data_IF_638794998455
#
_entry.id   IF_638794998455
#
_cell.length_a   1.000
_cell.length_b   1.000
_cell.length_c   1.000
_cell.angle_alpha   90.00
_cell.angle_beta   90.00
_cell.angle_gamma   90.00
#
_symmetry.space_group_name_H-M   'P 1'
#
loop_
_entity.id
_entity.type
_entity.pdbx_description
1 polymer ?
#
# COMPACT_ATOMS: atom_id res chain seq x y z
N UNK A 1 25.76 -43.29 -0.35
CA UNK A 1 26.16 -41.89 -1.29
C UNK A 1 24.71 -41.40 -1.02
N UNK A 2 24.85 -39.84 -1.02
CA UNK A 2 23.69 -39.36 -0.14
C UNK A 2 23.39 -38.40 -1.44
N UNK A 3 22.13 -38.40 -0.87
CA UNK A 3 21.23 -37.37 -2.12
C UNK A 3 20.94 -36.11 -0.85
N UNK A 4 21.69 -34.99 -1.05
CA UNK A 4 21.22 -34.26 -0.65
C UNK A 4 19.94 -33.32 -1.08
N UNK A 5 18.87 -33.44 -0.36
CA UNK A 5 17.88 -32.34 -1.07
C UNK A 5 17.77 -31.20 -0.44
N UNK A 6 17.96 -30.06 -1.71
CA UNK A 6 18.13 -28.68 -1.11
C UNK A 6 16.62 -28.08 -1.09
N UNK A 7 16.99 -27.63 0.27
CA UNK A 7 15.44 -27.01 1.52
C UNK A 7 14.81 -26.22 0.60
N UNK A 8 13.75 -26.29 0.73
CA UNK A 8 12.18 -26.10 -0.28
C UNK A 8 12.12 -24.58 0.55
N UNK A 9 12.37 -23.39 -0.62
CA UNK A 9 11.55 -22.53 -0.33
C UNK A 9 11.10 -21.83 0.96
N UNK A 10 11.58 -21.41 1.83
CA UNK A 10 10.71 -20.56 2.56
C UNK A 10 9.69 -19.61 2.57
N UNK A 11 8.56 -20.41 1.75
CA UNK A 11 6.97 -19.42 2.15
C UNK A 11 6.22 -20.26 3.08
N UNK A 12 6.03 -19.58 3.71
CA UNK A 12 4.36 -20.76 4.59
C UNK A 12 3.15 -21.64 4.12
N UNK A 13 3.19 -22.84 4.15
CA UNK A 13 2.60 -23.71 3.60
C UNK A 13 1.05 -23.56 3.16
N UNK A 14 0.85 -24.22 2.19
CA UNK A 14 -0.80 -23.78 1.93
C UNK A 14 -2.00 -23.76 2.94
N UNK A 15 -1.49 -24.37 4.20
CA UNK A 15 -2.63 -24.59 5.28
C UNK A 15 -2.68 -23.65 6.47
N UNK A 16 -1.54 -22.35 6.57
CA UNK A 16 -1.37 -21.35 7.06
C UNK A 16 -2.53 -20.60 6.84
N UNK A 17 -2.06 -20.39 5.64
CA UNK A 17 -3.03 -19.39 4.55
C UNK A 17 -4.28 -19.46 4.80
N UNK A 18 -5.26 -20.19 5.12
CA UNK A 18 -6.59 -20.27 5.05
C UNK A 18 -7.07 -20.26 6.43
N UNK A 19 -6.43 -20.88 7.60
CA UNK A 19 -6.44 -20.27 9.08
C UNK A 19 -6.42 -18.67 9.45
N UNK A 20 -5.93 -18.43 8.55
CA UNK A 20 -5.75 -16.49 9.23
C UNK A 20 -6.59 -15.75 8.13
N UNK A 21 -7.35 -15.99 7.00
CA UNK A 21 -8.31 -15.81 6.37
C UNK A 21 -9.70 -15.08 7.09
N UNK A 22 -9.69 -15.32 7.92
CA UNK A 22 -10.68 -14.59 8.90
C UNK A 22 -10.15 -13.30 9.58
N UNK A 23 -8.89 -13.48 9.73
CA UNK A 23 -8.11 -12.18 10.36
C UNK A 23 -7.72 -11.06 9.44
N UNK A 24 -7.39 -12.05 8.22
CA UNK A 24 -7.32 -10.84 7.35
C UNK A 24 -8.15 -10.20 6.41
N UNK A 25 -9.40 -10.70 6.62
CA UNK A 25 -10.82 -10.55 6.25
C UNK A 25 -11.43 -9.43 7.07
N UNK A 26 -11.11 -9.52 8.64
CA UNK A 26 -11.49 -8.62 9.96
C UNK A 26 -10.90 -7.43 9.42
N UNK A 27 -9.32 -7.47 9.06
CA UNK A 27 -8.29 -6.45 9.14
C UNK A 27 -8.05 -5.75 7.46
N UNK A 28 -9.11 -6.03 6.73
CA UNK A 28 -9.17 -5.37 5.61
C UNK A 28 -10.27 -4.50 5.54
N UNK A 29 -11.57 -5.32 6.27
CA UNK A 29 -12.76 -4.51 6.60
C UNK A 29 -12.43 -3.59 7.69
N UNK A 30 -11.68 -3.51 8.34
CA UNK A 30 -11.47 -2.26 9.32
C UNK A 30 -10.38 -1.09 8.63
N UNK A 31 -9.68 -1.74 7.29
CA UNK A 31 -9.09 -1.09 6.55
C UNK A 31 -9.89 -0.12 5.55
N UNK A 32 -10.88 -0.87 5.30
CA UNK A 32 -11.84 0.17 4.42
C UNK A 32 -12.83 0.87 5.09
N UNK A 33 -13.20 0.52 6.27
CA UNK A 33 -14.00 1.65 7.21
C UNK A 33 -12.88 2.84 7.67
N UNK A 34 -11.76 2.45 8.04
CA UNK A 34 -11.13 3.34 8.03
C UNK A 34 -10.60 4.55 7.41
N UNK A 35 -10.09 3.88 5.76
CA UNK A 35 -9.64 4.49 4.36
C UNK A 35 -11.11 5.14 3.84
N UNK A 36 -12.48 4.45 4.11
CA UNK A 36 -13.62 5.20 3.45
C UNK A 36 -13.87 4.42 1.96
N UNK A 37 -14.63 4.75 0.93
CA UNK A 37 -15.03 4.41 -0.16
C UNK A 37 -13.70 4.30 -1.33
N UNK A 38 -13.16 4.95 -1.43
CA UNK A 38 -12.01 4.77 -2.41
C UNK A 38 -10.79 3.86 -2.07
N UNK A 39 -11.40 3.20 -1.09
CA UNK A 39 -10.56 1.62 -1.02
C UNK A 39 -11.54 0.30 -1.38
N UNK A 40 -11.61 -0.52 -2.23
CA UNK A 40 -11.94 -1.33 -2.75
C UNK A 40 -11.60 -2.37 -1.92
N UNK A 41 -13.08 -3.29 -1.83
CA UNK A 41 -12.54 -4.84 -0.73
C UNK A 41 -11.20 -5.92 -0.95
N UNK A 42 -11.25 -5.63 -2.58
CA UNK A 42 -10.11 -6.49 -2.76
C UNK A 42 -9.00 -5.76 -2.73
N UNK A 43 -8.67 -4.60 -3.30
CA UNK A 43 -7.35 -3.78 -2.77
C UNK A 43 -7.09 -3.62 -1.31
N UNK A 44 -8.66 -3.38 0.13
CA UNK A 44 -7.67 -3.35 1.18
C UNK A 44 -7.61 -5.13 1.34
N UNK A 45 -7.74 -6.10 1.21
CA UNK A 45 -7.45 -7.35 1.10
C UNK A 45 -5.94 -7.72 0.67
N UNK A 46 -5.48 -7.49 -0.62
CA UNK A 46 -4.26 -7.44 -1.01
C UNK A 46 -3.58 -6.38 -0.25
N UNK A 47 -3.73 -5.51 0.10
CA UNK A 47 -2.93 -4.54 1.11
C UNK A 47 -2.62 -5.04 2.16
N UNK A 48 -3.80 -5.42 3.00
CA UNK A 48 -3.41 -6.52 4.33
C UNK A 48 -3.10 -7.50 4.21
N UNK A 49 -2.91 -8.65 2.87
CA UNK A 49 -1.66 -10.01 3.07
C UNK A 49 -0.49 -9.56 2.66
N UNK A 50 0.22 -8.09 1.76
CA UNK A 50 1.25 -7.70 1.68
C UNK A 50 1.57 -7.01 3.00
N UNK A 51 1.09 -6.48 3.44
CA UNK A 51 1.18 -6.29 5.20
C UNK A 51 2.03 -7.25 5.83
N UNK A 52 1.26 -8.45 5.98
CA UNK A 52 1.67 -9.42 6.87
C UNK A 52 2.70 -10.40 6.39
N UNK A 53 3.05 -10.60 5.09
CA UNK A 53 4.24 -11.37 4.45
C UNK A 53 4.41 -10.45 2.85
N UNK A 54 5.24 -9.61 2.99
CA UNK A 54 5.62 -9.15 1.35
C UNK A 54 6.53 -10.66 0.45
N UNK A 55 5.97 -11.94 0.62
CA UNK A 55 6.06 -12.60 -0.23
C UNK A 55 4.97 -13.50 -0.95
N UNK A 56 3.68 -12.50 -0.42
CA UNK A 56 2.63 -12.66 -1.43
C UNK A 56 2.64 -11.81 -2.46
N UNK A 57 3.56 -11.23 -2.92
CA UNK A 57 3.35 -10.25 -4.09
C UNK A 57 2.80 -11.47 -5.77
N UNK A 58 3.33 -12.43 -6.12
CA UNK A 58 3.10 -13.31 -7.20
C UNK A 58 1.81 -13.38 -6.83
N UNK A 59 1.20 -13.47 -5.72
CA UNK A 59 -0.24 -14.41 -5.42
C UNK A 59 -0.97 -12.91 -5.54
N UNK A 60 -0.82 -11.93 -5.19
CA UNK A 60 -1.67 -10.64 -5.56
C UNK A 60 -1.69 -10.17 -7.08
N UNK A 61 -0.65 -10.32 -7.81
CA UNK A 61 -0.55 -9.97 -8.79
C UNK A 61 -1.12 -11.25 -9.72
N UNK A 62 -1.20 -12.12 -9.37
CA UNK A 62 -2.32 -13.78 -10.47
C UNK A 62 -3.80 -13.01 -9.77
N UNK A 63 -3.96 -12.46 -8.48
CA UNK A 63 -5.59 -12.16 -8.81
C UNK A 63 -6.01 -11.47 -9.27
N UNK A 64 -5.25 -10.00 -9.57
CA UNK A 64 -5.25 -9.05 -10.11
C UNK A 64 -5.29 -9.21 -11.88
N UNK A 65 -4.57 -10.24 -11.99
CA UNK A 65 -4.51 -10.48 -13.48
C UNK A 65 -5.97 -11.31 -13.88
N UNK A 66 -6.65 -12.16 -13.11
CA UNK A 66 -7.90 -12.54 -13.24
C UNK A 66 -8.72 -11.79 -13.12
N UNK A 67 -8.40 -10.32 -12.37
CA UNK A 67 -9.52 -9.42 -12.09
C UNK A 67 -9.55 -8.21 -13.19
N UNK A 68 -8.43 -8.45 -13.91
CA UNK A 68 -8.45 -7.12 -15.00
C UNK A 68 -9.38 -7.28 -15.61
N UNK A 69 -10.56 -6.43 -15.58
CA UNK A 69 -11.35 -6.01 -16.60
C UNK A 69 -10.63 -4.23 -16.63
N UNK A 70 -9.58 -3.71 -17.51
CA UNK A 70 -9.74 -2.62 -18.06
C UNK A 70 -9.28 -1.77 -17.26
N UNK A 71 -8.49 -1.69 -15.66
CA UNK A 71 -8.07 -0.50 -15.51
C UNK A 71 -6.91 0.15 -15.66
N UNK A 72 -6.74 0.80 -16.58
CA UNK A 72 -5.57 1.51 -16.55
C UNK A 72 -4.63 2.45 -15.91
N UNK A 73 -5.16 2.37 -14.78
CA UNK A 73 -4.37 3.35 -13.85
C UNK A 73 -2.57 2.42 -13.84
N UNK A 74 -1.84 2.97 -13.83
CA UNK A 74 -0.65 2.75 -13.02
C UNK A 74 -0.70 2.12 -11.49
N UNK A 75 0.40 1.18 -11.64
CA UNK A 75 0.62 0.00 -10.33
C UNK A 75 0.89 1.75 -9.86
N UNK A 76 0.81 1.59 -8.05
CA UNK A 76 1.41 2.21 -7.10
C UNK A 76 0.71 3.06 -6.55
N UNK A 77 0.85 4.03 -5.54
CA UNK A 77 0.27 5.06 -4.74
C UNK A 77 0.08 6.77 -5.59
N UNK A 78 -1.90 7.06 -5.66
CA UNK A 78 -2.13 8.20 -6.05
C UNK A 78 -2.61 8.65 -5.00
N UNK A 79 -1.99 10.51 -4.60
CA UNK A 79 -2.93 10.89 -3.61
C UNK A 79 -4.37 11.51 -4.04
N UNK A 80 -5.33 11.41 -3.38
CA UNK A 80 -6.33 12.25 -3.63
C UNK A 80 -6.90 13.73 -3.88
N UNK A 81 -7.72 14.35 -4.11
CA UNK A 81 -8.36 15.92 -3.82
C UNK A 81 -8.58 16.29 -2.81
N UNK A 82 -7.82 16.77 -1.42
CA UNK A 82 -8.54 16.82 -0.69
C UNK A 82 -9.66 18.00 -0.73
N UNK A 83 -9.29 18.96 -1.53
CA UNK A 83 -10.22 19.96 -1.89
C UNK A 83 -11.53 19.66 -2.89
N UNK A 84 -11.45 18.36 -3.12
CA UNK A 84 -12.89 17.74 -3.93
C UNK A 84 -13.28 16.86 -2.56
N UNK A 85 -12.87 16.49 -1.69
CA UNK A 85 -13.82 16.15 -0.60
C UNK A 85 -14.82 16.14 -0.05
N UNK A 86 -15.90 16.07 0.43
CA UNK A 86 -17.15 16.53 0.63
C UNK A 86 -16.44 16.61 2.57
N UNK A 87 -17.40 17.98 2.66
CA UNK A 87 -17.00 18.48 4.26
C UNK A 87 -17.16 17.53 4.95
N UNK A 88 -17.92 16.53 5.26
CA UNK A 88 -18.41 15.12 6.22
C UNK A 88 -16.89 14.44 6.25
N UNK A 89 -16.52 14.30 4.89
CA UNK A 89 -14.97 13.31 4.85
C UNK A 89 -14.04 14.16 5.24
N UNK A 90 -13.66 15.48 5.17
CA UNK A 90 -12.64 15.96 5.88
C UNK A 90 -13.03 16.04 7.14
N UNK A 91 -13.77 16.50 7.30
CA UNK A 91 -13.64 16.45 9.20
C UNK A 91 -13.53 15.08 9.69
N UNK A 92 -14.50 13.84 9.07
CA UNK A 92 -13.58 12.12 9.20
C UNK A 92 -12.65 12.23 9.56
N UNK A 93 -11.55 12.58 8.34
CA UNK A 93 -10.08 12.35 8.15
C UNK A 93 -9.72 13.13 9.36
N UNK A 94 -9.93 14.29 9.96
CA UNK A 94 -9.28 15.40 10.43
C UNK A 94 -9.39 14.81 12.04
N UNK A 95 -10.39 13.85 12.46
CA UNK A 95 -10.91 13.15 13.78
C UNK A 95 -9.83 12.13 13.79
N UNK A 96 -9.57 11.18 12.80
CA UNK A 96 -8.72 10.03 12.20
C UNK A 96 -7.23 10.82 12.90
N UNK A 97 -6.68 11.73 11.87
CA UNK A 97 -5.23 12.15 11.80
C UNK A 97 -4.98 12.87 13.68
N UNK A 98 -6.25 13.64 14.15
CA UNK A 98 -5.82 13.94 15.57
C UNK A 98 -5.79 13.15 16.38
N UNK A 99 -6.41 11.65 16.44
CA UNK A 99 -6.20 10.47 17.07
C UNK A 99 -5.14 9.33 16.75
N UNK A 100 -4.31 9.34 15.46
CA UNK A 100 -3.51 8.56 15.22
C UNK A 100 -2.42 8.94 14.56
N UNK A 101 -2.46 10.39 14.09
CA UNK A 101 -0.90 10.78 13.86
C UNK A 101 -0.66 10.22 12.16
N UNK A 102 -1.55 9.63 11.50
CA UNK A 102 -1.33 9.07 10.10
C UNK A 102 -2.56 8.45 9.46
N UNK A 103 -2.04 8.59 8.32
CA UNK A 103 -3.61 8.08 7.12
C UNK A 103 -3.56 6.25 7.89
N UNK A 104 -4.47 5.77 7.29
CA UNK A 104 -5.07 4.56 7.41
C UNK A 104 -3.57 3.17 6.48
N UNK A 105 -3.40 3.78 6.02
CA UNK A 105 -2.40 3.24 4.85
C UNK A 105 -0.67 3.54 5.55
N UNK A 106 -0.94 4.32 5.73
CA UNK A 106 0.23 4.65 6.74
C UNK A 106 0.82 4.15 7.61
N UNK A 107 -0.54 3.50 8.54
CA UNK A 107 -0.05 2.87 9.60
C UNK A 107 -0.29 1.09 9.45
N UNK A 108 -0.77 0.60 8.04
CA UNK A 108 -0.99 -0.43 7.99
C UNK A 108 0.54 -0.72 7.34
N UNK A 109 1.53 0.18 7.18
CA UNK A 109 2.97 -0.01 7.02
C UNK A 109 3.52 -1.07 5.87
N UNK A 110 2.94 -0.51 4.55
CA UNK A 110 3.34 -1.53 3.30
C UNK A 110 3.76 -0.48 2.59
N UNK A 111 5.31 -0.74 2.26
CA UNK A 111 5.55 0.22 1.52
C UNK A 111 4.99 0.51 0.26
N UNK A 112 5.46 1.92 -0.41
CA UNK A 112 5.08 1.78 -1.74
C UNK A 112 5.61 1.02 -3.01
N UNK A 113 6.88 0.59 -2.75
CA UNK A 113 7.61 -0.17 -3.72
C UNK A 113 6.63 -1.91 -3.81
N UNK A 114 6.43 -2.36 -2.40
CA UNK A 114 6.02 -3.10 -2.46
C UNK A 114 4.02 -2.82 -2.81
N UNK A 115 3.19 -2.21 -2.94
CA UNK A 115 2.46 -1.98 -3.77
C UNK A 115 2.34 -1.83 -5.24
N UNK A 116 3.64 -1.08 -5.68
CA UNK A 116 3.79 -0.98 -7.42
C UNK A 116 4.41 -2.80 -7.85
N UNK A 117 5.37 -3.26 -7.36
CA UNK A 117 5.91 -4.44 -7.63
C UNK A 117 4.65 -5.32 -7.36
N UNK A 118 3.32 -5.21 -6.47
CA UNK A 118 2.46 -6.01 -6.32
C UNK A 118 1.69 -5.66 -7.74
N UNK A 119 1.38 -5.04 -8.53
CA UNK A 119 1.09 -4.32 -9.63
C UNK A 119 -0.92 -3.75 -9.06
N UNK A 120 -0.35 -3.61 -7.40
CA UNK A 120 -1.72 -2.51 -7.44
C UNK A 120 -1.71 -0.73 -7.48
N UNK A 121 -3.07 -0.70 -8.03
CA UNK A 121 -3.63 0.86 -7.94
C UNK A 121 -4.11 1.45 -6.77
N UNK A 122 -3.41 2.20 -5.76
CA UNK A 122 -4.14 2.56 -4.20
C UNK A 122 -4.27 4.55 -4.40
N UNK A 123 -5.43 4.58 -3.90
CA UNK A 123 -5.49 5.99 -3.61
C UNK A 123 -5.59 6.53 -2.80
N UNK A 124 -4.68 7.49 -1.74
CA UNK A 124 -4.32 7.66 -0.47
C UNK A 124 -4.64 8.67 -0.18
N UNK A 125 -4.91 9.09 0.87
CA UNK A 125 -5.42 10.44 1.39
C UNK A 125 -4.36 11.44 1.20
N UNK A 126 -4.77 12.41 0.39
CA UNK A 126 -3.93 14.21 0.96
C UNK A 126 -4.43 14.46 1.86
N UNK A 127 -3.09 15.03 2.32
CA UNK A 127 -3.27 15.80 3.82
C UNK A 127 -4.33 16.85 3.82
N UNK A 128 -5.26 17.37 5.33
CA UNK A 128 -5.48 18.72 5.14
C UNK A 128 -4.18 19.43 4.96
N UNK A 129 -4.05 20.55 4.25
CA UNK A 129 -3.11 21.99 4.22
C UNK A 129 -2.63 22.41 4.82
N UNK A 130 -3.65 22.36 6.78
CA UNK A 130 -2.99 22.80 7.63
C UNK A 130 -2.15 21.58 8.94
N UNK A 131 -2.16 20.39 7.99
CA UNK A 131 -2.04 19.07 9.24
C UNK A 131 -0.64 18.71 8.40
N UNK A 132 0.43 18.88 8.82
CA UNK A 132 2.11 18.45 9.11
C UNK A 132 1.60 16.72 9.92
N UNK A 133 1.26 16.06 8.97
CA UNK A 133 1.35 14.37 9.12
C UNK A 133 1.84 13.43 8.30
N UNK A 134 2.42 12.32 8.86
CA UNK A 134 3.24 11.46 8.22
C UNK A 134 1.80 10.82 7.22
N UNK A 135 1.53 12.01 5.61
CA UNK A 135 1.19 10.79 4.74
C UNK A 135 2.49 10.85 3.81
N UNK A 136 3.28 9.88 3.65
CA UNK A 136 4.46 9.49 3.44
C UNK A 136 4.46 8.30 3.00
N UNK A 137 3.35 7.22 2.58
CA UNK A 137 3.70 6.14 1.98
C UNK A 137 4.28 6.12 0.43
N UNK A 138 4.17 7.23 0.01
CA UNK A 138 5.13 8.04 -1.21
C UNK A 138 6.87 8.05 -0.97
N UNK A 139 7.23 8.34 0.34
CA UNK A 139 8.60 8.40 0.65
C UNK A 139 9.15 7.67 1.75
N UNK A 140 10.12 6.38 0.91
CA UNK A 140 10.89 5.68 1.33
C UNK A 140 11.87 5.24 -0.13
N UNK A 141 12.51 5.96 -0.57
CA UNK A 141 13.67 6.58 -1.45
C UNK A 141 14.43 7.45 -0.56
N UNK A 142 16.03 6.71 -0.24
CA UNK A 142 16.96 7.25 0.39
C UNK A 142 16.88 8.35 -0.73
N UNK A 143 17.29 9.58 -1.00
CA UNK A 143 17.97 10.39 -1.85
C UNK A 143 19.02 10.10 -1.90
N UNK A 144 19.36 9.19 -3.00
CA UNK A 144 20.57 8.97 -3.12
C UNK A 144 21.65 10.26 -3.33
N UNK A 145 22.63 10.70 -2.59
CA UNK A 145 23.23 12.06 -2.27
C UNK A 145 23.54 12.42 -3.34
N UNK A 146 23.50 13.90 -3.56
CA UNK A 146 24.63 14.80 -4.58
C UNK A 146 25.85 14.27 -4.65
N UNK A 147 26.60 13.91 -5.53
CA UNK A 147 27.94 13.42 -6.14
C UNK A 147 27.99 14.48 -6.97
N UNK A 148 28.75 15.39 -6.82
CA UNK A 148 29.60 16.11 -8.03
C UNK A 148 28.86 17.30 -9.42
N UNK A 149 28.80 18.32 -9.13
CA UNK A 149 29.26 18.98 -10.25
C UNK A 149 29.58 19.20 -11.58
N UNK A 150 28.04 19.78 -12.68
CA UNK A 150 28.40 19.96 -13.86
C UNK A 150 27.73 21.01 -13.73
N UNK A 151 28.39 22.49 -14.05
CA UNK A 151 28.42 24.17 -14.69
C UNK A 151 28.19 23.84 -15.99
N UNK A 152 27.40 24.10 -16.69
CA UNK A 152 27.13 24.47 -17.97
C UNK A 152 26.78 25.76 -18.21
N UNK A 153 27.40 26.87 -18.35
CA UNK A 153 26.92 27.94 -19.17
C UNK A 153 26.47 27.89 -20.25
N UNK A 154 25.43 28.45 -20.48
CA UNK A 154 24.24 28.75 -20.80
C UNK A 154 25.07 30.03 -21.98
N UNK A 155 25.53 29.98 -23.14
CA UNK A 155 25.94 31.26 -24.32
C UNK A 155 25.20 31.00 -25.09
#
# INVERSE_FOLDING_TARGET
MTVEGRFAENGPPPVLRWVLAPRWQWNARKLQRAHGALLSSTTAWCLVALAQDPTNVPFVQNLLARRAKESHHPPGVALDCWTALRHEEQVRRRVWLARYGATPLHRLGVPEELIELSGLHVVEWRLPPDVEAASLVVQRRPRVGNGSEGVRRCR
#
